data_IF_829542751326
#
_entry.id   IF_829542751326
#
_cell.length_a   1.000
_cell.length_b   1.000
_cell.length_c   1.000
_cell.angle_alpha   90.00
_cell.angle_beta   90.00
_cell.angle_gamma   90.00
#
_symmetry.space_group_name_H-M   'P 1'
#
loop_
_entity.id
_entity.type
_entity.pdbx_description
1 polymer ?
#
# COMPACT_ATOMS: atom_id res chain seq x y z
N UNK A 1 29.00 43.26 6.66
CA UNK A 1 27.39 43.87 7.11
C UNK A 1 26.67 42.61 5.95
N UNK A 2 26.01 41.80 6.72
CA UNK A 2 25.63 41.27 6.13
C UNK A 2 23.96 41.37 5.83
N UNK A 3 23.22 41.23 4.66
CA UNK A 3 21.80 41.48 4.67
C UNK A 3 21.31 40.33 4.04
N UNK A 4 20.50 39.45 5.29
CA UNK A 4 19.72 38.67 4.91
C UNK A 4 18.29 38.91 4.30
N UNK A 5 17.51 38.40 3.16
CA UNK A 5 17.04 39.07 2.50
C UNK A 5 16.05 37.45 3.09
N UNK A 6 15.48 37.75 4.52
CA UNK A 6 14.33 37.41 4.72
C UNK A 6 12.63 37.76 3.87
N UNK A 7 12.47 37.12 3.13
CA UNK A 7 11.35 36.88 2.10
C UNK A 7 10.19 35.74 2.08
N UNK A 8 9.30 36.08 2.35
CA UNK A 8 7.99 35.08 1.84
C UNK A 8 8.11 33.99 3.58
N UNK A 9 7.47 33.78 4.18
CA UNK A 9 6.17 33.08 5.21
C UNK A 9 5.67 32.04 4.01
N UNK A 10 6.21 30.73 3.89
CA UNK A 10 5.64 29.71 3.54
C UNK A 10 4.44 29.49 4.99
N UNK A 11 3.52 29.26 4.17
CA UNK A 11 2.18 28.58 5.46
C UNK A 11 3.00 28.08 6.22
N UNK A 12 3.25 27.21 7.42
CA UNK A 12 4.22 27.05 8.38
C UNK A 12 3.63 25.44 8.28
N UNK A 13 4.14 24.24 7.22
CA UNK A 13 3.73 23.27 7.27
C UNK A 13 3.40 22.66 8.59
N UNK A 14 2.95 22.13 8.79
CA UNK A 14 2.90 21.58 10.28
C UNK A 14 3.36 20.74 10.33
N UNK A 15 4.43 20.95 11.48
CA UNK A 15 5.91 20.08 11.63
C UNK A 15 5.85 18.85 10.88
N UNK A 16 6.28 18.83 9.33
CA UNK A 16 6.64 18.06 8.44
C UNK A 16 6.70 16.44 9.39
N UNK A 17 7.42 16.76 10.68
CA UNK A 17 7.56 15.38 11.35
C UNK A 17 6.43 14.52 12.08
N UNK A 18 5.22 15.34 12.20
CA UNK A 18 3.67 14.99 12.32
C UNK A 18 2.67 14.98 11.88
N UNK A 19 3.02 14.83 10.12
CA UNK A 19 2.34 15.16 9.32
C UNK A 19 1.70 13.24 8.66
N UNK A 20 0.55 13.21 8.71
CA UNK A 20 -0.13 12.23 8.67
C UNK A 20 0.25 11.56 7.48
N UNK A 21 0.19 10.16 6.78
CA UNK A 21 0.50 10.16 5.28
C UNK A 21 -0.72 10.18 4.63
N UNK A 22 -1.98 10.07 5.14
CA UNK A 22 -3.22 10.73 4.00
C UNK A 22 -3.34 12.19 3.76
N UNK A 23 -2.55 13.11 4.81
CA UNK A 23 -2.89 14.34 4.50
C UNK A 23 -1.31 15.04 3.85
N UNK A 24 -0.10 14.32 4.01
CA UNK A 24 0.50 14.49 3.03
C UNK A 24 0.58 14.16 1.50
N UNK A 25 -0.06 12.75 1.12
CA UNK A 25 -0.73 12.59 -0.08
C UNK A 25 -2.02 13.48 -0.66
N UNK A 26 -2.86 13.52 -0.21
CA UNK A 26 -3.92 14.82 -0.45
C UNK A 26 -3.23 15.96 -0.54
N UNK A 27 -1.85 16.53 0.27
CA UNK A 27 -1.30 17.29 -0.50
C UNK A 27 -0.41 17.49 -1.42
N UNK A 28 0.27 16.05 -1.99
CA UNK A 28 1.05 15.99 -3.22
C UNK A 28 0.49 15.35 -3.97
N UNK A 29 -0.55 14.69 -4.24
CA UNK A 29 -0.89 13.42 -5.59
C UNK A 29 -0.72 14.05 -6.70
N UNK A 30 -0.55 14.92 -6.52
CA UNK A 30 -0.47 15.62 -8.12
C UNK A 30 1.11 15.35 -8.54
N UNK A 31 2.03 15.25 -7.61
CA UNK A 31 3.29 15.58 -7.88
C UNK A 31 3.60 13.98 -7.66
N UNK A 32 3.08 13.12 -6.94
CA UNK A 32 3.02 11.50 -6.53
C UNK A 32 2.63 10.82 -8.01
N UNK A 33 1.51 11.37 -8.84
CA UNK A 33 1.40 10.83 -9.98
C UNK A 33 1.60 11.46 -11.60
N UNK A 34 2.41 12.64 -11.24
CA UNK A 34 3.17 13.10 -12.42
C UNK A 34 3.93 12.05 -13.23
N UNK A 35 3.80 12.16 -14.64
CA UNK A 35 4.47 11.32 -15.38
C UNK A 35 3.83 9.81 -15.50
N UNK A 36 3.10 9.33 -14.81
CA UNK A 36 2.12 8.11 -15.51
C UNK A 36 1.32 8.36 -16.33
N UNK A 37 1.16 7.36 -17.32
CA UNK A 37 0.17 6.88 -18.11
C UNK A 37 -0.85 7.06 -17.24
N UNK A 38 -2.20 7.58 -17.72
CA UNK A 38 -3.52 7.88 -16.91
C UNK A 38 -4.08 6.38 -16.36
N UNK A 39 -3.81 5.23 -17.31
CA UNK A 39 -4.20 3.81 -17.29
C UNK A 39 -3.58 3.48 -15.81
N UNK A 40 -2.29 3.56 -15.86
CA UNK A 40 -1.88 3.31 -14.44
C UNK A 40 -2.35 4.24 -13.12
N UNK A 41 -3.18 5.50 -13.14
CA UNK A 41 -3.73 5.86 -12.41
C UNK A 41 -4.60 5.33 -11.52
N UNK A 42 -5.22 4.41 -12.19
CA UNK A 42 -6.50 3.98 -11.77
C UNK A 42 -6.21 2.52 -10.78
N UNK A 43 -5.07 1.51 -10.58
CA UNK A 43 -4.39 0.51 -10.18
C UNK A 43 -4.08 0.85 -8.66
N UNK A 44 -2.93 2.28 -9.59
CA UNK A 44 -1.97 2.70 -8.37
C UNK A 44 -3.31 3.67 -6.93
N UNK A 45 -4.58 4.59 -6.98
CA UNK A 45 -5.21 4.90 -6.59
C UNK A 45 -6.25 4.25 -5.71
N UNK A 46 -6.27 2.72 -6.42
CA UNK A 46 -7.14 1.55 -5.86
C UNK A 46 -6.57 0.83 -4.83
N UNK A 47 -4.94 0.76 -5.05
CA UNK A 47 -4.04 0.33 -3.96
C UNK A 47 -3.64 1.45 -3.00
N UNK A 48 -4.07 3.12 -3.20
CA UNK A 48 -4.03 3.83 -1.85
C UNK A 48 -5.70 3.21 -1.63
N UNK A 49 -6.79 3.90 -1.95
CA UNK A 49 -7.85 3.96 -0.58
C UNK A 49 -8.27 2.41 -0.63
N UNK A 50 -8.24 1.19 -0.87
CA UNK A 50 -8.10 0.28 -0.51
C UNK A 50 -7.04 -0.28 0.46
N UNK A 51 -6.47 0.26 0.82
CA UNK A 51 -5.33 -0.67 1.14
C UNK A 51 -4.10 0.64 1.92
N UNK A 52 -3.89 0.97 1.21
CA UNK A 52 -2.55 2.17 1.98
C UNK A 52 -3.26 3.13 3.41
N UNK A 53 -4.44 3.64 2.66
CA UNK A 53 -4.85 4.73 3.37
C UNK A 53 -5.62 4.36 4.44
N UNK A 54 -6.36 3.35 4.66
CA UNK A 54 -6.82 2.80 6.08
C UNK A 54 -5.91 2.07 7.11
N UNK A 55 -4.89 1.16 6.93
CA UNK A 55 -4.09 1.11 7.42
C UNK A 55 -2.77 1.38 7.60
N UNK A 56 -2.20 2.71 6.63
CA UNK A 56 -1.23 3.57 7.40
C UNK A 56 -1.67 5.05 7.25
N UNK A 57 -2.25 5.44 6.75
CA UNK A 57 -2.76 6.63 6.13
C UNK A 57 -2.58 7.94 7.42
N UNK A 58 -3.48 7.45 8.81
CA UNK A 58 -3.45 7.83 10.01
C UNK A 58 -1.81 8.14 10.53
N UNK A 59 -1.05 7.38 10.42
CA UNK A 59 0.36 7.26 10.35
C UNK A 59 1.18 8.75 10.27
N UNK A 60 1.85 9.03 11.15
CA UNK A 60 2.37 10.43 10.85
C UNK A 60 3.88 9.75 9.16
N UNK A 61 3.95 10.24 8.64
CA UNK A 61 4.68 10.23 7.60
C UNK A 61 6.53 9.26 7.67
N UNK A 62 7.16 9.98 9.27
CA UNK A 62 8.27 9.90 9.56
C UNK A 62 8.20 8.34 10.09
N UNK A 63 7.34 7.68 10.45
CA UNK A 63 7.59 6.79 11.51
C UNK A 63 6.73 5.85 10.94
N UNK A 64 6.93 5.96 9.37
CA UNK A 64 6.21 4.29 8.51
C UNK A 64 7.52 3.92 8.14
N UNK A 65 7.98 2.56 8.63
CA UNK A 65 9.04 1.99 8.35
C UNK A 65 8.77 0.50 7.53
N UNK A 66 10.39 0.02 7.02
CA UNK A 66 10.25 -0.84 6.18
C UNK A 66 9.33 -2.10 6.97
N UNK A 67 9.27 -1.96 8.11
CA UNK A 67 9.06 -3.11 8.74
C UNK A 67 7.06 -3.20 8.79
N UNK A 68 6.85 -1.88 9.03
CA UNK A 68 5.72 -1.38 8.92
C UNK A 68 4.87 -2.25 7.51
N UNK A 69 5.49 -1.37 6.24
CA UNK A 69 5.25 -1.56 5.03
C UNK A 69 5.10 -3.33 4.93
N UNK A 70 6.29 -4.09 5.29
CA UNK A 70 6.30 -5.88 5.37
C UNK A 70 5.17 -6.58 6.20
N UNK A 71 4.88 -5.92 7.03
CA UNK A 71 3.96 -6.45 8.13
C UNK A 71 2.35 -6.30 7.13
N UNK A 72 2.12 -5.25 6.78
CA UNK A 72 0.99 -4.30 5.69
C UNK A 72 0.81 -5.55 4.50
N UNK A 73 1.91 -5.52 3.91
CA UNK A 73 2.26 -6.55 2.69
C UNK A 73 1.72 -7.72 2.78
N UNK A 74 2.12 -8.72 4.26
CA UNK A 74 1.67 -9.95 4.54
C UNK A 74 0.01 -9.73 4.85
N UNK A 75 -0.42 -9.10 5.33
CA UNK A 75 -1.66 -8.50 5.69
C UNK A 75 -2.69 -8.82 4.18
N UNK A 76 -2.34 -7.98 3.08
CA UNK A 76 -2.68 -7.87 1.58
C UNK A 76 -2.61 -9.42 1.18
N UNK A 77 -1.30 -10.09 1.79
CA UNK A 77 -1.21 -11.52 0.71
C UNK A 77 -2.42 -12.44 1.69
N UNK A 78 -2.60 -12.42 3.00
CA UNK A 78 -3.40 -13.05 3.82
C UNK A 78 -4.66 -12.81 3.61
N UNK A 79 -5.03 -11.53 3.20
CA UNK A 79 -6.20 -11.04 2.46
C UNK A 79 -6.71 -11.31 0.79
N UNK A 80 -5.69 -12.28 0.31
CA UNK A 80 -5.63 -12.48 -1.08
C UNK A 80 -5.31 -11.92 -1.95
N UNK A 81 -4.85 -10.91 -2.20
CA UNK A 81 -4.73 -10.27 -3.04
C UNK A 81 -3.67 -10.50 -4.09
N UNK A 82 -3.82 -10.48 -5.24
CA UNK A 82 -3.07 -10.79 -6.43
C UNK A 82 -1.86 -10.23 -6.54
N UNK A 83 -0.95 -10.92 -6.53
CA UNK A 83 0.52 -9.96 -7.06
C UNK A 83 0.58 -8.97 -7.83
N UNK A 84 -0.09 -8.62 -8.85
CA UNK A 84 0.06 -7.70 -9.55
C UNK A 84 -0.99 -6.29 -8.71
N UNK A 85 -1.72 -6.78 -7.87
CA UNK A 85 -2.38 -6.02 -6.61
C UNK A 85 -1.20 -5.10 -5.74
N UNK A 86 -0.92 -6.61 -5.16
CA UNK A 86 0.82 -5.76 -4.22
C UNK A 86 1.20 -5.12 -4.82
N UNK A 87 1.91 -5.33 -6.18
CA UNK A 87 2.79 -4.48 -6.99
C UNK A 87 2.57 -3.14 -6.96
N UNK A 88 1.59 -3.16 -7.81
CA UNK A 88 0.57 -1.71 -7.92
C UNK A 88 0.48 -0.99 -6.35
N UNK A 89 0.40 -0.98 -5.29
CA UNK A 89 -0.24 -0.97 -4.17
C UNK A 89 1.52 -0.22 -3.14
N UNK A 90 2.87 -1.36 -3.78
CA UNK A 90 3.78 -1.30 -3.42
C UNK A 90 4.38 0.12 -4.53
N UNK A 91 3.67 0.43 -5.60
CA UNK A 91 4.49 1.22 -6.24
C UNK A 91 3.90 2.79 -6.04
N UNK A 92 2.67 2.53 -5.53
CA UNK A 92 2.08 4.01 -5.28
C UNK A 92 2.53 4.43 -3.97
N UNK A 93 3.38 3.46 -2.98
CA UNK A 93 3.65 3.67 -1.64
C UNK A 93 5.28 4.14 -2.18
N UNK A 94 6.17 3.33 -3.43
CA UNK A 94 6.81 3.64 -3.35
C UNK A 94 7.10 5.53 -3.74
N UNK A 95 6.25 5.54 -4.86
CA UNK A 95 6.44 7.16 -5.62
C UNK A 95 6.05 8.12 -4.21
N UNK A 96 5.02 7.75 -3.00
CA UNK A 96 4.98 8.55 -2.18
C UNK A 96 5.93 8.96 -1.51
N UNK A 97 6.89 7.78 -1.22
CA UNK A 97 8.09 8.11 -0.67
C UNK A 97 9.05 8.54 -0.99
N UNK A 98 9.26 8.54 -2.10
CA UNK A 98 10.15 9.24 -3.58
C UNK A 98 9.71 10.84 -3.54
N UNK A 99 8.65 11.49 -3.40
CA UNK A 99 8.02 12.64 -3.27
C UNK A 99 8.54 13.29 -1.77
N UNK A 100 8.22 12.33 -0.90
CA UNK A 100 8.38 13.11 0.61
C UNK A 100 10.48 12.75 0.76
N UNK A 101 11.13 12.14 -0.31
CA UNK A 101 12.42 12.31 -0.10
C UNK A 101 12.80 13.83 -0.97
N UNK A 102 12.29 14.11 -2.33
CA UNK A 102 12.40 15.31 -3.07
C UNK A 102 11.95 16.66 -2.23
N UNK A 103 11.13 16.50 -1.20
CA UNK A 103 10.16 17.47 -0.21
C UNK A 103 11.23 17.64 0.80
N UNK A 104 12.25 17.11 1.25
CA UNK A 104 13.11 16.66 1.85
C UNK A 104 12.75 16.24 3.41
N UNK A 105 11.54 15.63 3.80
CA UNK A 105 11.56 14.72 4.72
C UNK A 105 12.02 13.68 4.94
N UNK A 106 11.89 12.68 4.04
CA UNK A 106 13.03 11.43 4.31
C UNK A 106 14.08 11.70 3.75
N UNK A 107 15.20 10.65 4.35
CA UNK A 107 16.58 10.30 3.53
C UNK A 107 16.29 9.11 2.68
N UNK A 108 15.54 7.98 3.01
CA UNK A 108 15.33 6.92 2.54
C UNK A 108 13.73 6.66 1.78
N UNK A 109 13.69 5.73 1.21
CA UNK A 109 12.24 5.12 0.83
C UNK A 109 12.07 3.76 1.56
N UNK A 110 11.12 3.66 2.68
CA UNK A 110 11.01 2.49 3.38
C UNK A 110 10.20 1.57 2.46
N UNK A 111 9.42 2.06 1.51
CA UNK A 111 8.74 1.14 0.02
C UNK A 111 9.78 0.29 -0.45
N UNK A 112 10.94 0.75 -0.94
CA UNK A 112 12.11 -0.66 -0.91
C UNK A 112 12.33 -1.59 -0.28
N UNK A 113 11.02 -2.71 -0.26
CA UNK A 113 10.65 -4.04 0.71
C UNK A 113 11.61 -5.26 -0.49
N UNK A 114 12.27 -5.60 -0.23
CA UNK A 114 12.44 -7.12 -1.02
C UNK A 114 12.43 -8.47 -0.25
N UNK A 115 11.92 -9.38 -0.71
CA UNK A 115 11.30 -10.67 -0.25
C UNK A 115 9.70 -11.02 -0.32
N UNK A 116 9.43 -10.36 -0.68
CA UNK A 116 7.43 -10.19 -0.54
C UNK A 116 7.02 -10.94 -1.52
N UNK A 117 8.14 -11.05 -2.69
CA UNK A 117 7.39 -11.81 -3.92
C UNK A 117 7.69 -13.38 -3.57
N UNK A 118 8.72 -13.78 -2.58
CA UNK A 118 8.88 -15.08 -2.35
C UNK A 118 7.89 -15.84 -1.05
N UNK A 119 7.51 -14.38 -0.04
CA UNK A 119 6.56 -14.57 0.66
C UNK A 119 4.97 -14.88 -0.07
N UNK A 120 4.98 -14.08 -0.94
CA UNK A 120 3.66 -14.38 -2.17
C UNK A 120 3.72 -15.77 -2.49
N UNK A 121 4.81 -16.58 -3.28
CA UNK A 121 5.22 -17.59 -3.80
C UNK A 121 4.53 -18.49 -2.68
N UNK A 122 5.23 -18.83 -1.62
CA UNK A 122 5.09 -19.32 -0.14
C UNK A 122 3.48 -19.63 0.19
N UNK A 123 2.60 -18.21 0.17
CA UNK A 123 1.20 -18.35 0.51
C UNK A 123 0.79 -19.25 -0.39
N UNK A 124 1.05 -18.92 -1.79
CA UNK A 124 0.48 -19.48 -3.77
C UNK A 124 0.71 -21.18 -2.84
N UNK A 125 1.70 -21.62 -2.95
CA UNK A 125 2.13 -22.85 -2.85
C UNK A 125 1.82 -23.41 -1.62
N UNK A 126 1.37 -23.22 -0.13
CA UNK A 126 0.59 -23.67 0.74
C UNK A 126 -0.74 -23.87 0.56
N UNK A 127 -1.22 -22.58 -0.52
CA UNK A 127 -2.85 -22.47 -1.07
C UNK A 127 -3.11 -23.95 -1.95
N UNK A 128 -1.97 -23.97 -2.75
CA UNK A 128 -2.07 -25.52 -3.68
C UNK A 128 -1.65 -26.81 -3.38
N UNK A 129 -1.13 -26.61 -2.06
CA UNK A 129 -1.39 -28.09 -1.25
C UNK A 129 -1.96 -28.92 -1.70
N UNK A 130 -1.82 -30.41 -1.87
CA UNK A 130 -3.23 -31.03 -2.19
C UNK A 130 -3.65 -31.73 -1.32
N UNK A 131 -3.08 -31.51 0.01
CA UNK A 131 -3.60 -31.76 0.98
C UNK A 131 -4.76 -30.82 1.79
N UNK A 132 -4.16 -29.59 1.81
CA UNK A 132 -5.24 -28.51 2.01
C UNK A 132 -6.37 -28.12 1.03
N UNK A 133 -6.16 -28.81 -0.68
CA UNK A 133 -7.28 -28.58 -1.09
C UNK A 133 -8.02 -29.85 -0.82
N UNK A 134 -7.79 -30.90 -0.09
CA UNK A 134 -8.20 -32.01 -0.36
C UNK A 134 -9.97 -31.68 0.67
N UNK A 135 -11.27 -31.70 0.00
CA UNK A 135 -12.52 -31.60 0.26
C UNK A 135 -12.96 -33.04 1.26
N UNK A 136 -13.33 -32.91 2.64
CA UNK A 136 -13.09 -34.12 3.27
C UNK A 136 -14.83 -35.01 3.04
N UNK A 137 -15.53 -34.56 1.97
CA UNK A 137 -16.82 -35.13 1.72
C UNK A 137 -17.38 -34.44 0.91
N UNK A 138 -18.59 -35.06 0.12
CA UNK A 138 -19.68 -33.78 -0.35
C UNK A 138 -20.53 -33.13 0.13
N UNK A 139 -20.56 -33.13 1.12
CA UNK A 139 -21.48 -31.93 2.68
C UNK A 139 -20.11 -30.65 2.72
N UNK A 140 -18.91 -30.80 2.75
CA UNK A 140 -17.81 -29.97 2.39
C UNK A 140 -17.34 -29.00 1.35
N UNK A 141 -18.00 -29.47 0.30
CA UNK A 141 -17.97 -28.80 -0.82
C UNK A 141 -19.31 -28.17 -1.27
N UNK A 142 -20.33 -28.58 -0.62
CA UNK A 142 -21.81 -27.66 -0.52
C UNK A 142 -21.39 -26.37 0.47
N UNK A 143 -20.83 -26.69 1.64
CA UNK A 143 -20.62 -25.72 2.36
C UNK A 143 -19.67 -24.57 1.81
N UNK A 144 -18.47 -25.01 1.16
CA UNK A 144 -17.55 -23.68 0.68
C UNK A 144 -18.07 -23.39 -0.51
N UNK A 145 -19.08 -23.94 -1.74
CA UNK A 145 -19.92 -23.28 -2.52
C UNK A 145 -20.90 -22.69 -1.79
N UNK A 146 -21.60 -22.75 -0.82
CA UNK A 146 -21.70 -21.59 -0.08
C UNK A 146 -21.61 -20.32 0.33
N UNK A 147 -20.27 -20.93 1.05
CA UNK A 147 -19.45 -19.42 1.33
C UNK A 147 -18.72 -18.93 0.19
N UNK A 148 -18.33 -19.30 -0.67
CA UNK A 148 -17.91 -18.60 -2.17
C UNK A 148 -18.97 -17.81 -3.00
N UNK A 149 -20.12 -18.02 -2.36
CA UNK A 149 -21.92 -17.38 -2.72
C UNK A 149 -21.44 -16.01 -2.63
N UNK A 150 -21.32 -16.21 -0.71
CA UNK A 150 -21.61 -15.18 0.22
C UNK A 150 -20.38 -14.05 0.21
N UNK A 151 -19.65 -14.86 -0.30
CA UNK A 151 -18.25 -13.58 -0.48
C UNK A 151 -18.12 -13.28 -1.94
N UNK A 152 -18.75 -13.71 -2.98
CA UNK A 152 -19.24 -12.74 -4.02
C UNK A 152 -19.80 -11.46 -4.21
N UNK A 153 -19.39 -11.03 -5.34
CA UNK A 153 -20.02 -9.42 -5.57
C UNK A 153 -21.35 -9.97 -6.04
N UNK A 154 -22.32 -9.65 -5.34
CA UNK A 154 -23.95 -9.49 -5.40
C UNK A 154 -24.31 -11.10 -5.34
N UNK A 155 -23.64 -11.89 -4.53
CA UNK A 155 -24.10 -13.58 -3.61
C UNK A 155 -24.43 -13.69 -5.06
N UNK A 156 -23.79 -14.54 -6.01
CA UNK A 156 -24.23 -15.51 -6.89
C UNK A 156 -22.99 -15.67 -7.40
#
# INVERSE_FOLDING_TARGET
MTILADAAGSPALPSLASMPLDDYVNLRLSAILAGLETTTHVPYLAGWHLRIEPELGHLPLRLITTSLITAAVRGWIADGCSRSTIKNTLAMLSRTFEQAIVDGILDRNPAHITGWQHQFQRAEDELRDPRTLALRGWDALIELADALVEASYNRY
#
